data_IF_396514886865
#
_entry.id   IF_396514886865
#
_cell.length_a   1.000
_cell.length_b   1.000
_cell.length_c   1.000
_cell.angle_alpha   90.00
_cell.angle_beta   90.00
_cell.angle_gamma   90.00
#
_symmetry.space_group_name_H-M   'P 1'
#
loop_
_entity.id
_entity.type
_entity.pdbx_description
1 polymer ?
#
# COMPACT_ATOMS: atom_id res chain seq x y z
N UNK A 1 -55.42 -8.26 35.93
CA UNK A 1 -53.76 -9.33 35.73
C UNK A 1 -52.77 -8.04 36.19
N UNK A 2 -52.25 -7.61 36.85
CA UNK A 2 -51.02 -6.55 36.62
C UNK A 2 -49.87 -7.46 36.44
N UNK A 3 -49.22 -6.86 35.36
CA UNK A 3 -47.95 -7.17 34.65
C UNK A 3 -47.04 -6.48 35.67
N UNK A 4 -46.09 -7.19 36.16
CA UNK A 4 -44.31 -6.80 36.71
C UNK A 4 -44.00 -6.16 35.65
N UNK A 5 -42.98 -5.09 36.27
CA UNK A 5 -41.99 -4.30 35.45
C UNK A 5 -40.70 -4.99 34.55
N UNK A 6 -40.90 -6.41 35.07
CA UNK A 6 -39.69 -7.64 34.71
C UNK A 6 -40.11 -9.21 34.52
N UNK A 7 -40.55 -9.70 33.54
CA UNK A 7 -40.87 -10.70 33.33
C UNK A 7 -39.55 -12.13 33.66
N UNK A 8 -39.85 -12.90 34.83
CA UNK A 8 -39.15 -13.99 35.14
C UNK A 8 -39.02 -15.04 33.93
N UNK A 9 -37.90 -15.57 34.00
CA UNK A 9 -37.46 -16.14 32.43
C UNK A 9 -38.68 -17.76 32.06
N UNK A 10 -39.29 -18.31 33.26
CA UNK A 10 -40.06 -18.93 32.84
C UNK A 10 -41.07 -18.50 32.07
N UNK A 11 -41.61 -17.48 32.40
CA UNK A 11 -42.66 -16.69 31.10
C UNK A 11 -42.11 -16.34 29.95
N UNK A 12 -41.12 -15.98 29.61
CA UNK A 12 -40.39 -15.94 28.60
C UNK A 12 -40.36 -17.04 28.03
N UNK A 13 -40.32 -17.98 28.26
CA UNK A 13 -39.81 -19.27 27.85
C UNK A 13 -41.16 -19.87 27.63
N UNK A 14 -42.34 -19.49 28.40
CA UNK A 14 -43.69 -19.61 27.93
C UNK A 14 -43.99 -18.59 26.22
N UNK A 15 -43.45 -17.93 26.32
CA UNK A 15 -44.21 -17.09 25.10
C UNK A 15 -43.25 -17.60 24.30
N UNK A 16 -41.73 -17.62 24.21
CA UNK A 16 -40.65 -18.46 23.13
C UNK A 16 -41.80 -19.99 22.49
N UNK A 17 -42.47 -20.60 23.71
CA UNK A 17 -42.76 -21.50 23.04
C UNK A 17 -44.07 -21.32 22.47
N UNK A 18 -44.97 -20.00 22.95
CA UNK A 18 -46.03 -20.08 21.99
C UNK A 18 -46.15 -19.65 20.65
N UNK A 19 -45.20 -18.67 20.90
CA UNK A 19 -44.83 -18.23 19.48
C UNK A 19 -43.62 -19.19 18.13
N UNK A 20 -43.50 -19.79 18.76
CA UNK A 20 -42.72 -21.23 17.42
C UNK A 20 -44.25 -21.93 17.78
N UNK A 21 -44.65 -22.79 18.30
CA UNK A 21 -45.73 -23.41 18.22
C UNK A 21 -46.94 -22.60 17.42
N UNK A 22 -47.46 -21.41 17.56
CA UNK A 22 -47.96 -20.65 16.77
C UNK A 22 -47.44 -20.52 15.19
N UNK A 23 -46.17 -20.36 15.19
CA UNK A 23 -45.48 -20.65 13.35
C UNK A 23 -45.64 -21.93 13.35
N UNK A 24 -45.39 -23.00 13.58
CA UNK A 24 -45.69 -24.42 13.60
C UNK A 24 -47.17 -24.47 13.14
N UNK A 25 -47.86 -24.28 13.65
CA UNK A 25 -49.80 -24.16 13.42
C UNK A 25 -49.68 -23.19 11.98
N UNK A 26 -49.38 -22.09 12.38
CA UNK A 26 -49.14 -21.48 10.77
C UNK A 26 -49.05 -21.87 9.76
N UNK A 27 -47.45 -22.37 9.65
CA UNK A 27 -46.80 -23.34 8.91
C UNK A 27 -47.32 -24.94 8.64
N UNK A 28 -47.83 -25.27 9.88
CA UNK A 28 -48.63 -26.73 9.53
C UNK A 28 -49.75 -26.45 9.02
N UNK A 29 -50.70 -25.78 8.69
CA UNK A 29 -51.56 -25.51 7.47
C UNK A 29 -50.62 -25.96 6.17
N UNK A 30 -51.17 -26.69 5.10
CA UNK A 30 -50.45 -27.63 4.27
C UNK A 30 -51.04 -26.61 3.18
N UNK A 31 -49.75 -25.75 3.02
CA UNK A 31 -49.57 -24.98 1.71
C UNK A 31 -50.07 -26.16 0.45
N UNK A 32 -51.14 -25.77 0.25
CA UNK A 32 -52.15 -27.05 -0.93
C UNK A 32 -50.87 -26.87 -2.21
N UNK A 33 -50.45 -28.43 -2.08
CA UNK A 33 -49.04 -29.15 -3.10
C UNK A 33 -49.28 -28.49 -4.23
N UNK A 34 -48.21 -27.64 -4.63
CA UNK A 34 -48.56 -26.90 -6.21
C UNK A 34 -48.62 -27.70 -6.64
N UNK A 35 -49.94 -27.59 -8.08
CA UNK A 35 -50.20 -28.22 -9.08
C UNK A 35 -48.69 -28.36 -10.04
N UNK A 36 -48.27 -29.34 -10.55
CA UNK A 36 -47.28 -29.29 -12.08
C UNK A 36 -46.91 -28.84 -12.67
N UNK A 37 -48.55 -27.97 -12.72
CA UNK A 37 -48.71 -26.80 -13.73
C UNK A 37 -48.13 -25.58 -13.40
N UNK A 38 -48.30 -25.50 -11.97
CA UNK A 38 -47.58 -24.37 -11.14
C UNK A 38 -45.95 -24.12 -11.04
N UNK A 39 -45.53 -25.37 -10.92
CA UNK A 39 -44.14 -25.64 -10.43
C UNK A 39 -43.65 -25.10 -12.10
N UNK A 40 -43.93 -25.53 -13.40
CA UNK A 40 -43.72 -25.50 -14.12
C UNK A 40 -43.67 -23.39 -14.74
N UNK A 41 -44.96 -23.47 -14.41
CA UNK A 41 -44.98 -21.75 -15.01
C UNK A 41 -44.12 -21.22 -14.04
N UNK A 42 -43.56 -21.04 -12.91
CA UNK A 42 -42.97 -20.45 -12.13
C UNK A 42 -41.72 -20.84 -12.31
N UNK A 43 -40.92 -22.13 -12.77
CA UNK A 43 -39.93 -22.28 -13.43
C UNK A 43 -39.66 -21.36 -14.38
N UNK A 44 -40.68 -21.38 -15.18
CA UNK A 44 -40.12 -20.83 -16.60
C UNK A 44 -40.21 -19.42 -16.28
N UNK A 45 -41.11 -18.59 -15.32
CA UNK A 45 -40.89 -17.40 -15.15
C UNK A 45 -39.60 -16.86 -14.88
N UNK A 46 -38.75 -18.04 -13.20
CA UNK A 46 -37.53 -17.94 -12.97
C UNK A 46 -36.71 -18.35 -14.36
N UNK A 47 -37.06 -18.87 -15.19
CA UNK A 47 -35.50 -18.84 -16.47
C UNK A 47 -35.91 -17.44 -17.07
N UNK A 48 -37.20 -17.11 -17.25
CA UNK A 48 -37.27 -15.63 -17.99
C UNK A 48 -36.54 -14.39 -17.02
N UNK A 49 -36.46 -14.42 -15.77
CA UNK A 49 -35.94 -13.34 -15.06
C UNK A 49 -34.13 -13.32 -14.70
N UNK A 50 -33.89 -14.37 -15.51
CA UNK A 50 -32.55 -15.14 -15.22
C UNK A 50 -32.18 -15.60 -13.67
N UNK A 51 -33.02 -16.14 -12.97
CA UNK A 51 -33.06 -17.14 -11.60
C UNK A 51 -32.64 -18.13 -11.73
N UNK A 52 -32.21 -19.24 -12.77
CA UNK A 52 -31.48 -20.23 -13.18
C UNK A 52 -31.46 -21.20 -12.19
N UNK A 53 -31.05 -20.65 -11.24
CA UNK A 53 -30.46 -21.96 -9.93
C UNK A 53 -32.01 -22.11 -9.20
N UNK A 54 -32.70 -20.88 -9.26
CA UNK A 54 -34.37 -21.14 -8.65
C UNK A 54 -35.07 -22.18 -9.86
N UNK A 55 -35.31 -21.78 -11.07
CA UNK A 55 -35.46 -22.54 -11.95
C UNK A 55 -35.56 -23.83 -12.05
N UNK A 56 -33.91 -24.10 -11.93
CA UNK A 56 -33.64 -25.91 -12.10
C UNK A 56 -33.97 -26.26 -10.54
N UNK A 57 -34.09 -25.83 -9.14
CA UNK A 57 -34.44 -26.07 -7.86
C UNK A 57 -35.65 -26.74 -7.88
N UNK A 58 -37.03 -25.75 -9.00
CA UNK A 58 -38.41 -25.79 -8.51
C UNK A 58 -38.69 -26.93 -9.77
N UNK A 59 -38.15 -27.22 -11.16
CA UNK A 59 -38.27 -28.18 -11.85
C UNK A 59 -37.59 -29.63 -11.51
N UNK A 60 -36.34 -29.56 -10.42
CA UNK A 60 -36.09 -30.71 -9.86
C UNK A 60 -36.93 -31.78 -8.84
N UNK A 61 -38.32 -30.66 -8.27
CA UNK A 61 -39.71 -31.28 -7.83
C UNK A 61 -40.30 -32.20 -8.07
N UNK A 62 -40.31 -32.02 -9.49
CA UNK A 62 -41.66 -32.75 -10.27
C UNK A 62 -41.03 -34.27 -10.58
N UNK A 63 -41.40 -35.18 -10.36
CA UNK A 63 -41.70 -36.85 -10.27
C UNK A 63 -42.12 -37.59 -11.72
N UNK A 64 -40.76 -38.32 -11.86
CA UNK A 64 -41.26 -39.23 -13.27
C UNK A 64 -42.61 -39.79 -13.39
N UNK A 65 -43.24 -40.05 -12.57
CA UNK A 65 -45.13 -40.00 -12.59
C UNK A 65 -45.90 -38.82 -12.54
N UNK A 66 -45.09 -37.92 -13.22
CA UNK A 66 -45.71 -36.72 -13.28
C UNK A 66 -46.38 -36.47 -15.04
N UNK A 67 -47.44 -35.94 -15.23
CA UNK A 67 -47.24 -35.38 -16.98
C UNK A 67 -46.20 -35.12 -17.64
N UNK A 68 -46.16 -34.00 -16.92
CA UNK A 68 -44.95 -32.94 -17.84
C UNK A 68 -43.38 -33.02 -17.44
N UNK A 69 -43.31 -34.46 -16.26
CA UNK A 69 -41.42 -34.55 -16.28
C UNK A 69 -41.14 -34.40 -17.62
N UNK A 70 -41.33 -34.65 -19.09
CA UNK A 70 -40.43 -34.80 -19.85
C UNK A 70 -39.88 -33.33 -20.10
N UNK A 71 -41.12 -32.42 -19.98
CA UNK A 71 -40.66 -30.66 -20.12
C UNK A 71 -40.06 -30.40 -19.57
N UNK A 72 -40.07 -30.84 -17.97
CA UNK A 72 -39.31 -30.74 -16.67
C UNK A 72 -37.71 -30.97 -17.02
N UNK A 73 -37.89 -31.88 -17.62
CA UNK A 73 -35.95 -32.55 -17.76
C UNK A 73 -35.84 -31.54 -18.97
N UNK A 74 -36.16 -31.34 -20.09
CA UNK A 74 -35.98 -30.41 -20.72
C UNK A 74 -35.56 -28.84 -20.20
N UNK A 75 -36.64 -28.39 -19.32
CA UNK A 75 -36.07 -27.07 -18.91
C UNK A 75 -35.14 -27.16 -18.04
N UNK A 76 -34.85 -28.05 -17.02
CA UNK A 76 -33.62 -28.29 -16.23
C UNK A 76 -32.51 -28.56 -17.03
N UNK A 77 -32.26 -28.56 -18.47
CA UNK A 77 -31.39 -28.91 -19.35
C UNK A 77 -30.77 -27.32 -19.61
N UNK A 78 -31.71 -27.08 -20.25
CA UNK A 78 -32.07 -25.37 -20.49
C UNK A 78 -31.44 -24.37 -19.56
N UNK A 79 -32.01 -24.29 -18.39
CA UNK A 79 -31.34 -24.09 -16.28
C UNK A 79 -30.02 -24.65 -16.83
N UNK A 80 -29.22 -25.36 -16.85
CA UNK A 80 -28.01 -26.16 -16.25
C UNK A 80 -27.18 -25.47 -17.62
N UNK A 81 -27.76 -25.10 -19.27
CA UNK A 81 -27.02 -24.70 -19.65
C UNK A 81 -26.77 -23.23 -19.77
N UNK A 82 -27.73 -22.27 -19.13
CA UNK A 82 -27.89 -20.87 -18.66
C UNK A 82 -27.17 -20.50 -17.65
N UNK A 83 -26.83 -21.46 -16.86
CA UNK A 83 -26.06 -21.36 -15.80
C UNK A 83 -24.77 -21.32 -16.00
N UNK A 84 -24.08 -22.25 -16.94
CA UNK A 84 -23.12 -22.16 -17.22
C UNK A 84 -22.63 -21.04 -18.10
N UNK A 85 -23.23 -20.44 -19.22
CA UNK A 85 -22.95 -19.64 -20.03
C UNK A 85 -22.94 -18.45 -18.78
N UNK A 86 -24.25 -18.48 -18.03
CA UNK A 86 -23.66 -16.96 -17.01
C UNK A 86 -22.09 -16.81 -16.21
N UNK A 87 -21.87 -18.09 -15.90
CA UNK A 87 -20.56 -18.53 -15.20
C UNK A 87 -19.66 -17.97 -16.13
N UNK A 88 -19.44 -18.19 -17.58
CA UNK A 88 -18.74 -17.78 -18.30
C UNK A 88 -18.70 -16.62 -18.90
N UNK A 89 -19.91 -15.81 -18.50
CA UNK A 89 -19.50 -14.22 -19.11
C UNK A 89 -19.64 -13.59 -17.77
N UNK A 90 -19.76 -14.18 -16.31
CA UNK A 90 -18.99 -13.75 -15.33
C UNK A 90 -16.98 -13.59 -15.35
N UNK A 91 -16.93 -14.85 -15.78
CA UNK A 91 -15.27 -14.80 -16.07
C UNK A 91 -14.69 -14.66 -17.13
N UNK A 92 -15.40 -14.04 -17.96
CA UNK A 92 -14.86 -12.97 -18.95
C UNK A 92 -14.83 -11.95 -19.19
N UNK A 93 -15.94 -11.48 -18.53
CA UNK A 93 -15.96 -9.66 -17.55
C UNK A 93 -15.08 -9.23 -16.47
N UNK A 94 -14.83 -10.19 -15.63
CA UNK A 94 -13.63 -9.94 -14.43
C UNK A 94 -12.65 -10.29 -15.48
N UNK A 95 -11.75 -10.91 -16.04
CA UNK A 95 -10.93 -11.01 -17.30
C UNK A 95 -10.59 -9.92 -17.74
N UNK A 96 -11.87 -9.10 -18.50
CA UNK A 96 -11.50 -8.13 -19.35
C UNK A 96 -11.64 -6.05 -18.38
N UNK A 97 -12.55 -7.25 -17.41
CA UNK A 97 -12.09 -6.00 -16.20
C UNK A 97 -10.48 -5.73 -15.77
N UNK A 98 -9.73 -6.90 -15.43
CA UNK A 98 -8.36 -6.83 -15.06
C UNK A 98 -7.37 -6.61 -16.48
N UNK A 99 -7.97 -6.59 -17.58
CA UNK A 99 -6.95 -6.23 -18.88
C UNK A 99 -7.15 -4.77 -18.39
N UNK A 100 -8.37 -4.21 -18.63
CA UNK A 100 -8.51 -2.63 -18.28
C UNK A 100 -7.87 -1.74 -17.38
N UNK A 101 -8.27 -2.58 -16.23
CA UNK A 101 -6.94 -1.72 -14.99
C UNK A 101 -6.00 -2.16 -15.21
N UNK A 102 -5.34 -3.11 -15.70
CA UNK A 102 -3.66 -3.56 -16.26
C UNK A 102 -3.57 -2.41 -17.14
N UNK A 103 -3.88 -2.16 -17.88
CA UNK A 103 -3.53 -0.91 -19.15
C UNK A 103 -4.08 0.47 -18.65
N UNK A 104 -5.07 0.77 -17.92
CA UNK A 104 -5.03 1.97 -17.05
C UNK A 104 -4.07 2.55 -16.41
N UNK A 105 -3.51 1.37 -15.32
CA UNK A 105 -2.45 1.72 -14.95
C UNK A 105 -0.65 2.04 -15.77
N UNK A 106 -0.58 0.93 -16.43
CA UNK A 106 0.16 1.32 -17.66
C UNK A 106 0.14 1.90 -17.78
N UNK A 107 -0.84 2.99 -18.34
CA UNK A 107 -0.58 4.54 -18.99
C UNK A 107 -0.66 5.58 -17.64
N UNK A 108 -1.27 5.44 -16.74
CA UNK A 108 -1.04 6.33 -15.49
C UNK A 108 1.01 6.10 -15.19
N UNK A 109 1.28 5.06 -15.08
CA UNK A 109 2.59 4.47 -14.45
C UNK A 109 3.49 5.50 -15.67
N UNK A 110 3.09 5.37 -17.21
CA UNK A 110 3.96 6.02 -18.17
C UNK A 110 4.15 7.56 -18.09
N UNK A 111 3.12 8.03 -18.02
CA UNK A 111 2.52 9.70 -17.91
C UNK A 111 2.99 10.10 -16.23
N UNK A 112 3.33 9.13 -15.11
CA UNK A 112 4.19 9.63 -13.85
C UNK A 112 5.67 9.65 -14.75
N UNK A 113 6.02 8.92 -15.14
CA UNK A 113 7.35 8.89 -15.39
C UNK A 113 8.15 9.94 -16.11
N UNK A 114 6.95 9.92 -17.34
CA UNK A 114 7.58 11.28 -18.07
C UNK A 114 7.29 12.63 -17.79
N UNK A 115 6.29 12.80 -16.79
CA UNK A 115 6.30 14.29 -16.11
C UNK A 115 7.66 14.19 -15.21
N UNK A 116 7.68 13.47 -14.67
CA UNK A 116 8.86 13.45 -13.31
C UNK A 116 10.40 13.39 -14.48
N UNK A 117 10.21 12.69 -15.76
CA UNK A 117 11.91 12.87 -16.23
C UNK A 117 11.48 14.83 -16.73
N UNK A 118 10.46 14.70 -17.23
CA UNK A 118 10.28 16.32 -17.74
C UNK A 118 10.88 17.62 -17.02
N UNK A 119 9.88 17.57 -15.70
CA UNK A 119 10.81 18.15 -14.41
C UNK A 119 12.06 18.27 -14.45
N UNK A 120 12.94 16.82 -14.23
CA UNK A 120 13.78 16.95 -13.89
C UNK A 120 14.65 17.36 -14.71
N UNK A 121 14.43 17.50 -16.09
CA UNK A 121 14.83 17.97 -17.30
C UNK A 121 14.91 19.39 -17.74
N UNK A 122 14.17 19.64 -17.08
CA UNK A 122 13.54 21.61 -17.00
C UNK A 122 14.36 21.93 -15.96
N UNK A 123 14.91 21.12 -14.75
CA UNK A 123 15.57 21.74 -13.69
C UNK A 123 14.66 21.76 -12.09
N UNK A 124 15.31 21.04 -11.13
CA UNK A 124 14.59 21.12 -9.66
C UNK A 124 15.51 22.20 -9.17
N UNK A 125 14.86 23.26 -8.47
CA UNK A 125 14.92 23.68 -7.67
C UNK A 125 15.19 23.84 -6.47
N UNK A 126 16.72 23.41 -5.64
CA UNK A 126 17.02 22.90 -4.46
C UNK A 126 16.88 23.77 -3.36
N UNK A 127 16.85 25.36 -3.52
CA UNK A 127 17.46 26.16 -3.12
C UNK A 127 16.04 26.68 -1.62
N UNK A 128 15.12 25.63 -1.83
CA UNK A 128 14.44 25.95 -1.04
C UNK A 128 13.99 24.31 0.23
N UNK A 129 14.80 23.87 0.28
CA UNK A 129 15.45 22.23 0.54
C UNK A 129 16.56 23.26 2.01
N UNK A 130 17.02 23.90 1.72
CA UNK A 130 18.18 24.64 2.93
C UNK A 130 18.08 25.11 3.94
N UNK A 131 18.48 25.35 4.98
CA UNK A 131 18.37 26.04 6.10
C UNK A 131 17.98 25.68 7.67
N UNK A 132 17.50 24.46 7.24
CA UNK A 132 17.18 23.50 8.31
C UNK A 132 16.85 22.42 8.23
N UNK A 133 16.82 21.37 9.17
CA UNK A 133 17.06 19.85 9.17
C UNK A 133 16.11 19.10 8.20
N UNK A 134 14.90 20.19 8.88
CA UNK A 134 13.92 19.58 8.53
C UNK A 134 13.50 19.57 6.98
N UNK A 135 14.05 20.52 6.17
CA UNK A 135 13.80 20.83 5.05
C UNK A 135 14.95 20.22 3.95
N UNK A 136 16.31 19.87 4.55
CA UNK A 136 16.98 18.51 4.31
C UNK A 136 16.44 17.60 4.36
N UNK A 137 15.44 17.14 5.44
CA UNK A 137 14.62 16.12 5.09
C UNK A 137 13.98 15.73 4.07
N UNK A 138 13.28 16.92 3.89
CA UNK A 138 12.27 16.80 2.42
C UNK A 138 12.78 16.52 1.36
N UNK A 139 14.41 17.16 1.06
CA UNK A 139 14.82 16.70 -0.05
C UNK A 139 15.34 14.97 -0.44
N UNK A 140 15.44 14.66 1.29
CA UNK A 140 15.95 13.17 0.91
C UNK A 140 14.35 12.54 0.62
N UNK A 141 13.55 13.18 0.92
CA UNK A 141 11.90 12.41 1.18
C UNK A 141 11.59 12.60 -0.36
N UNK A 142 12.07 13.57 -1.22
CA UNK A 142 12.02 13.72 -2.57
C UNK A 142 12.75 12.36 -3.36
N UNK A 143 14.03 12.37 -3.52
CA UNK A 143 14.75 11.30 -3.74
C UNK A 143 13.79 10.08 -3.26
N UNK A 144 13.70 9.67 -2.17
CA UNK A 144 12.57 8.20 -1.91
C UNK A 144 11.38 7.88 -2.86
N UNK A 145 10.53 9.33 -3.19
CA UNK A 145 9.67 9.40 -4.07
C UNK A 145 9.58 9.07 -5.23
N UNK A 146 11.20 9.29 -5.84
CA UNK A 146 11.64 9.12 -7.13
C UNK A 146 11.86 7.87 -7.12
N UNK A 147 12.89 7.43 -6.14
CA UNK A 147 13.09 6.16 -5.76
C UNK A 147 12.22 4.94 -6.11
N UNK A 148 10.40 5.32 -5.26
CA UNK A 148 9.59 4.65 -5.16
C UNK A 148 9.17 4.10 -6.62
N UNK A 149 9.08 5.18 -8.02
CA UNK A 149 8.51 5.86 -9.15
C UNK A 149 9.21 4.28 -9.96
N UNK A 150 10.53 4.44 -9.78
CA UNK A 150 11.03 4.33 -10.64
C UNK A 150 11.38 2.61 -10.15
N UNK A 151 11.30 2.26 -9.20
CA UNK A 151 11.14 0.82 -8.26
C UNK A 151 9.55 0.04 -9.12
N UNK A 152 8.78 0.57 -9.11
CA UNK A 152 7.40 0.35 -9.29
C UNK A 152 7.30 0.47 -10.74
N UNK A 153 8.04 1.22 -11.42
CA UNK A 153 8.11 1.30 -13.26
C UNK A 153 9.32 -0.14 -13.53
N UNK A 154 9.95 -0.03 -13.00
CA UNK A 154 11.06 -1.12 -13.36
C UNK A 154 10.29 -2.82 -13.20
N UNK A 155 9.28 -2.70 -12.50
CA UNK A 155 8.42 -4.09 -12.35
C UNK A 155 7.96 -4.45 -13.43
N UNK A 156 7.36 -3.14 -14.33
CA UNK A 156 6.40 -3.68 -15.50
C UNK A 156 6.91 -4.39 -16.13
N UNK A 157 6.02 -5.37 -16.89
CA UNK A 157 6.72 -6.57 -17.61
C UNK A 157 6.53 -5.46 -19.83
N UNK A 158 5.56 -4.17 -19.38
CA UNK A 158 6.06 -3.11 -20.47
C UNK A 158 7.47 -3.21 -20.53
N UNK A 159 7.62 -3.38 -21.69
CA UNK A 159 9.09 -2.57 -22.85
C UNK A 159 9.29 -0.98 -22.48
N UNK A 160 8.55 -0.51 -22.63
CA UNK A 160 8.90 1.16 -22.97
C UNK A 160 8.89 1.70 -21.35
N UNK A 161 7.70 1.40 -20.41
CA UNK A 161 7.56 2.24 -18.89
C UNK A 161 9.14 1.30 -18.30
N UNK A 162 9.76 0.43 -18.22
CA UNK A 162 11.07 -0.08 -17.96
C UNK A 162 12.11 1.19 -18.46
N UNK A 163 11.74 1.16 -19.97
CA UNK A 163 12.76 1.78 -20.41
C UNK A 163 12.83 3.61 -20.20
N UNK A 164 11.62 4.36 -19.64
CA UNK A 164 11.47 5.02 -19.14
C UNK A 164 12.06 5.30 -17.47
N UNK A 165 11.69 4.36 -17.34
CA UNK A 165 11.91 3.80 -15.11
C UNK A 165 13.93 3.84 -15.40
N UNK A 166 14.04 3.68 -16.37
CA UNK A 166 15.86 3.42 -16.23
C UNK A 166 16.16 4.76 -16.91
N UNK A 167 15.36 5.38 -17.57
CA UNK A 167 16.09 6.89 -17.54
C UNK A 167 15.84 8.10 -16.66
N UNK A 168 14.51 7.49 -15.89
CA UNK A 168 14.46 8.26 -14.63
C UNK A 168 15.29 8.12 -13.52
N UNK A 169 15.60 7.07 -13.30
CA UNK A 169 16.90 6.48 -12.70
C UNK A 169 18.07 7.01 -12.59
N UNK A 170 18.39 6.77 -13.88
CA UNK A 170 20.02 7.51 -14.04
C UNK A 170 19.79 8.70 -14.27
N UNK A 171 18.84 9.95 -14.46
CA UNK A 171 18.76 11.39 -13.69
C UNK A 171 18.38 11.73 -12.49
N UNK A 172 17.72 10.58 -11.79
CA UNK A 172 18.02 11.47 -9.97
C UNK A 172 19.38 10.68 -9.79
N UNK A 173 19.86 9.68 -10.04
CA UNK A 173 21.15 9.27 -9.49
C UNK A 173 22.33 9.96 -9.82
N UNK A 174 22.38 11.15 -11.13
CA UNK A 174 22.76 12.37 -11.44
C UNK A 174 22.68 13.60 -10.16
N UNK A 175 21.18 13.32 -9.73
CA UNK A 175 20.93 14.42 -9.17
C UNK A 175 21.57 14.49 -7.51
N UNK A 176 21.33 12.85 -7.04
CA UNK A 176 22.14 12.50 -6.02
C UNK A 176 23.69 12.99 -5.63
N UNK A 177 24.62 12.58 -6.63
CA UNK A 177 25.45 13.00 -6.89
C UNK A 177 25.71 14.20 -6.88
N UNK A 178 25.18 15.39 -7.54
CA UNK A 178 25.16 16.33 -7.32
C UNK A 178 25.14 17.44 -5.49
N UNK A 179 24.14 16.54 -5.36
CA UNK A 179 23.02 17.24 -4.26
C UNK A 179 23.25 16.67 -2.88
N UNK A 180 23.75 15.59 -2.68
CA UNK A 180 24.39 15.16 -1.55
C UNK A 180 25.63 15.53 -0.91
N UNK A 181 26.53 15.92 -1.83
CA UNK A 181 28.10 16.76 -1.12
C UNK A 181 27.24 18.48 -0.68
N UNK A 182 26.34 19.31 -0.90
CA UNK A 182 25.51 20.30 -0.62
C UNK A 182 24.89 20.09 0.19
N UNK A 183 24.11 18.73 0.84
CA UNK A 183 23.01 18.74 1.94
C UNK A 183 24.09 18.05 2.49
N UNK A 184 25.35 17.68 2.66
CA UNK A 184 26.22 17.59 3.85
C UNK A 184 26.96 19.04 4.07
N UNK A 185 26.77 19.84 3.06
CA UNK A 185 27.51 20.64 3.69
C UNK A 185 26.87 21.98 5.16
N UNK A 186 25.73 22.09 4.14
CA UNK A 186 24.08 22.69 4.67
C UNK A 186 23.93 21.98 6.10
N UNK A 187 24.01 20.44 6.22
CA UNK A 187 23.88 19.65 7.35
C UNK A 187 25.03 20.05 8.42
N UNK A 188 26.23 20.28 7.93
CA UNK A 188 27.00 20.90 9.23
C UNK A 188 27.17 21.63 9.44
N UNK A 189 26.87 22.80 8.57
CA UNK A 189 26.34 24.11 9.04
C UNK A 189 25.08 24.16 9.93
N UNK A 190 24.37 23.88 9.90
CA UNK A 190 23.06 23.77 10.87
C UNK A 190 23.37 23.38 12.30
N UNK A 191 23.99 22.39 12.18
CA UNK A 191 25.09 21.46 13.32
C UNK A 191 25.44 22.71 13.93
N UNK A 192 26.87 23.31 13.18
CA UNK A 192 27.63 24.43 13.93
C UNK A 192 26.74 25.08 14.44
N UNK A 193 25.53 25.88 14.23
CA UNK A 193 25.05 26.76 14.27
C UNK A 193 24.03 26.25 15.63
N UNK A 194 23.56 25.21 15.82
CA UNK A 194 23.29 24.83 16.78
C UNK A 194 23.85 23.92 18.19
N UNK A 195 24.74 23.67 17.68
CA UNK A 195 25.98 23.52 18.57
C UNK A 195 26.86 24.51 19.32
N UNK A 196 26.67 25.72 18.58
CA UNK A 196 27.69 26.72 18.76
C UNK A 196 27.66 27.00 20.62
N UNK A 197 26.53 27.52 20.95
CA UNK A 197 26.29 27.57 22.82
C UNK A 197 26.78 26.44 23.14
N UNK A 198 27.39 25.58 22.84
CA UNK A 198 27.76 24.23 23.73
C UNK A 198 29.57 24.34 23.19
N UNK A 199 30.00 24.95 22.82
CA UNK A 199 31.30 25.96 22.61
C UNK A 199 32.22 24.22 21.60
N UNK A 200 30.86 23.65 20.63
CA UNK A 200 31.00 22.56 19.91
C UNK A 200 31.32 23.14 18.66
N UNK A 201 32.48 23.59 17.82
CA UNK A 201 33.06 23.50 16.34
C UNK A 201 32.51 22.41 15.61
N UNK A 202 31.97 22.95 14.59
CA UNK A 202 31.61 21.90 13.51
C UNK A 202 31.76 22.15 12.14
N UNK A 203 32.37 21.06 11.06
CA UNK A 203 32.54 21.50 9.92
C UNK A 203 32.34 20.05 8.89
N UNK A 204 32.07 19.88 7.82
CA UNK A 204 32.01 18.86 6.68
C UNK A 204 33.71 19.22 6.07
N UNK A 205 34.42 17.99 6.19
CA UNK A 205 35.68 18.04 4.88
C UNK A 205 35.99 16.97 3.98
N UNK A 206 36.56 16.35 3.28
CA UNK A 206 36.80 15.34 2.09
C UNK A 206 35.97 15.64 1.14
N UNK A 207 36.53 14.81 -0.02
CA UNK A 207 36.04 15.08 -1.48
C UNK A 207 34.52 14.72 -1.16
N UNK A 208 33.88 15.43 -1.88
CA UNK A 208 32.31 15.44 -1.40
C UNK A 208 31.65 15.97 0.17
N UNK A 209 32.38 16.41 0.83
CA UNK A 209 32.50 16.90 2.15
C UNK A 209 31.68 15.54 2.82
N UNK A 210 32.37 14.21 2.88
CA UNK A 210 31.94 13.07 3.11
C UNK A 210 32.43 12.75 4.24
N UNK A 211 33.01 13.70 5.51
CA UNK A 211 33.29 14.10 6.87
C UNK A 211 32.97 14.57 7.83
N UNK A 212 32.12 14.75 9.03
CA UNK A 212 32.01 15.48 9.61
C UNK A 212 32.57 15.72 10.81
N UNK A 213 33.40 16.97 11.21
CA UNK A 213 33.86 17.19 12.21
C UNK A 213 33.81 17.37 13.00
N UNK A 214 33.32 17.42 14.38
CA UNK A 214 33.01 17.77 15.67
C UNK A 214 34.58 18.51 17.12
N UNK A 215 34.52 19.34 17.06
CA UNK A 215 35.74 19.85 17.87
C UNK A 215 35.05 20.18 19.54
N UNK A 216 34.99 19.93 20.62
CA UNK A 216 35.06 20.92 21.55
C UNK A 216 35.17 20.14 22.98
N UNK A 217 35.57 20.87 23.92
CA UNK A 217 35.80 20.51 24.73
C UNK A 217 35.26 19.26 25.98
N UNK A 218 33.99 19.20 25.56
CA UNK A 218 32.80 17.94 26.05
C UNK A 218 33.84 16.62 25.12
N UNK A 219 34.24 16.81 23.91
CA UNK A 219 35.12 15.03 23.50
C UNK A 219 36.55 15.10 23.88
N UNK A 220 37.22 15.53 25.00
CA UNK A 220 38.32 15.35 25.91
C UNK A 220 37.53 13.52 26.29
N UNK A 221 36.45 13.33 26.77
CA UNK A 221 36.21 12.61 27.43
C UNK A 221 35.55 11.41 26.06
N UNK A 222 35.91 9.88 26.31
CA UNK A 222 35.66 8.97 25.55
C UNK A 222 33.99 8.58 25.19
N UNK A 223 33.63 8.78 27.08
CA UNK A 223 32.27 8.35 26.81
C UNK A 223 31.54 9.54 26.30
N UNK A 224 31.68 10.55 26.19
CA UNK A 224 30.99 11.45 25.19
C UNK A 224 31.36 11.85 24.00
N UNK A 225 32.40 11.13 23.56
CA UNK A 225 32.08 10.83 21.95
C UNK A 225 31.45 9.76 21.56
N UNK A 226 31.08 8.89 22.31
CA UNK A 226 30.52 7.26 22.16
C UNK A 226 29.34 7.96 22.39
N UNK A 227 28.43 8.85 22.98
CA UNK A 227 27.14 8.90 23.76
C UNK A 227 26.52 9.85 22.16
N UNK A 228 27.21 10.58 22.23
CA UNK A 228 27.28 11.83 21.26
C UNK A 228 27.16 11.24 19.47
N UNK A 229 28.16 10.63 19.35
CA UNK A 229 28.09 9.19 18.19
C UNK A 229 26.91 8.52 17.92
N UNK A 230 26.30 7.75 18.65
CA UNK A 230 25.38 6.92 19.19
C UNK A 230 23.83 7.85 18.68
N UNK A 231 24.21 8.95 19.12
CA UNK A 231 22.26 10.00 18.83
C UNK A 231 22.28 10.20 17.54
N UNK A 232 23.70 11.15 16.74
CA UNK A 232 23.72 11.70 15.65
C UNK A 232 23.89 10.78 14.55
N UNK A 233 24.38 9.11 14.59
CA UNK A 233 24.66 7.91 13.74
C UNK A 233 24.05 8.28 12.74
N UNK A 234 22.38 7.85 12.56
CA UNK A 234 21.59 7.76 11.92
C UNK A 234 21.47 9.04 10.67
N UNK A 235 21.46 9.85 11.60
CA UNK A 235 20.75 11.21 10.71
C UNK A 235 21.99 11.34 9.71
N UNK A 236 23.78 11.06 10.01
CA UNK A 236 24.95 10.90 9.54
C UNK A 236 24.82 10.15 8.24
N UNK A 237 24.05 8.93 8.87
CA UNK A 237 23.96 7.95 7.36
C UNK A 237 22.70 8.15 6.62
N UNK A 238 21.83 8.96 7.03
CA UNK A 238 20.82 9.67 5.94
C UNK A 238 21.34 10.21 5.58
N UNK A 239 22.51 11.12 5.42
CA UNK A 239 22.92 12.28 4.35
C UNK A 239 24.25 11.78 3.73
N UNK A 240 24.55 10.24 4.12
CA UNK A 240 25.37 9.56 3.54
C UNK A 240 27.07 10.25 3.55
N UNK A 241 27.78 10.88 4.93
CA UNK A 241 28.68 10.77 5.72
C UNK A 241 29.50 9.72 5.72
N UNK A 242 30.59 9.48 5.66
CA UNK A 242 31.35 7.84 5.70
C UNK A 242 32.02 7.93 6.74
N UNK A 243 32.29 9.16 7.76
CA UNK A 243 32.84 9.52 8.95
C UNK A 243 32.38 10.65 9.66
N UNK A 244 32.15 9.85 11.02
CA UNK A 244 32.60 11.46 12.18
C UNK A 244 33.75 11.14 13.09
N UNK A 245 34.29 12.54 13.11
CA UNK A 245 35.50 13.10 13.81
C UNK A 245 35.17 13.56 14.74
N UNK A 246 35.91 13.33 15.89
CA UNK A 246 35.76 14.12 17.35
C UNK A 246 37.21 14.40 18.06
N UNK A 247 37.55 15.79 17.95
CA UNK A 247 38.44 15.89 18.76
C UNK A 247 38.41 17.01 20.18
N UNK A 248 39.57 17.04 21.19
CA UNK A 248 39.01 17.76 22.22
C UNK A 248 39.00 19.24 21.83
N UNK A 249 40.30 19.66 20.93
CA UNK A 249 40.55 21.25 20.65
C UNK A 249 41.09 21.02 18.98
N UNK A 250 41.13 21.71 18.34
CA UNK A 250 41.50 22.68 17.27
C UNK A 250 42.54 22.40 16.78
N UNK A 251 43.81 22.11 17.93
CA UNK A 251 45.29 21.83 17.33
C UNK A 251 45.48 20.49 17.90
N UNK A 252 44.23 19.30 18.58
CA UNK A 252 44.76 18.42 18.31
C UNK A 252 45.00 17.40 17.43
N UNK A 253 46.34 17.06 16.78
CA UNK A 253 46.75 16.41 15.69
C UNK A 253 45.83 14.83 15.83
N UNK A 254 45.52 14.40 17.22
CA UNK A 254 44.71 13.17 17.24
C UNK A 254 43.08 13.43 16.99
N UNK A 255 42.31 12.64 16.30
CA UNK A 255 41.26 12.01 16.43
C UNK A 255 40.09 11.05 16.54
N UNK A 256 39.70 10.83 17.54
CA UNK A 256 38.95 9.51 17.51
C UNK A 256 37.92 9.46 16.33
N UNK A 257 37.84 8.70 15.64
CA UNK A 257 36.17 8.62 14.40
C UNK A 257 35.73 7.18 14.72
N UNK A 258 34.68 7.34 14.08
CA UNK A 258 33.65 6.18 13.82
C UNK A 258 33.28 6.52 12.43
N UNK A 259 33.71 5.16 11.35
CA UNK A 259 32.94 4.59 10.02
C UNK A 259 31.40 4.65 10.12
N UNK A 260 30.48 5.02 9.48
CA UNK A 260 29.49 4.89 9.04
C UNK A 260 28.69 4.28 8.12
N UNK A 261 30.45 3.80 6.90
CA UNK A 261 29.75 2.86 5.82
C UNK A 261 27.97 2.85 5.48
N UNK A 262 27.67 4.32 4.75
CA UNK A 262 26.56 4.90 4.30
C UNK A 262 26.33 3.95 2.85
N UNK A 263 25.20 4.39 2.19
CA UNK A 263 25.02 4.04 0.83
C UNK A 263 25.84 4.64 0.31
N UNK A 264 26.15 5.12 -1.27
CA UNK A 264 26.81 5.47 -2.29
C UNK A 264 25.75 6.87 -2.78
N UNK A 265 26.28 7.43 -3.09
CA UNK A 265 25.52 8.81 -3.29
C UNK A 265 24.85 8.51 -4.60
N UNK A 266 25.11 7.08 -5.65
CA UNK A 266 24.68 6.89 -6.71
C UNK A 266 23.63 5.78 -6.17
N UNK A 267 23.26 5.49 -5.43
CA UNK A 267 21.86 4.18 -5.04
C UNK A 267 20.71 5.06 -4.76
N UNK A 268 20.21 4.70 -5.45
CA UNK A 268 18.58 5.72 -5.13
C UNK A 268 18.30 5.43 -3.56
N UNK A 269 17.86 6.77 -2.85
CA UNK A 269 17.74 6.65 -1.48
C UNK A 269 16.26 5.82 -1.61
N UNK A 270 16.10 4.96 -0.21
CA UNK A 270 15.35 4.07 -0.17
C UNK A 270 14.95 4.29 1.59
N UNK A 271 13.43 4.15 2.03
CA UNK A 271 13.35 4.03 3.44
C UNK A 271 12.77 3.12 3.53
N UNK A 272 13.17 1.84 4.22
CA UNK A 272 13.31 0.86 5.14
C UNK A 272 11.92 0.65 5.85
#
# INVERSE_FOLDING_TARGET
MKWSKYPNRIKIFGIWFVLNFALWVLFGMAIPEQTFEEKIAASKEHLNTGNYKLAKSGLSKIKPTDTGYKEAQYLIIKADSLITMEKEQKLLAKEAAKKKARETNEIEQKKQLEREIAAITEGVDFSSYKGSVDALQMELILFGAWAKIIEDGEKYEAPEIRKLAKTLKNKVVNLQVREFPKMRKEYAKIMADKLWSNDINVYSSGFGSTYINLTGGIFAANKNKKDFQNQIRESLKMYRFKQARYRWYKGDDEYTYWSLEPEKDTQLVTFK
#
